data_IF_099003566013
#
_entry.id   IF_099003566013
#
_cell.length_a   1.000
_cell.length_b   1.000
_cell.length_c   1.000
_cell.angle_alpha   90.00
_cell.angle_beta   90.00
_cell.angle_gamma   90.00
#
_symmetry.space_group_name_H-M   'P 1'
#
loop_
_entity.id
_entity.type
_entity.pdbx_description
1 polymer ?
#
# COMPACT_ATOMS: atom_id res chain seq x y z
N UNK A 1 5.57 20.92 7.83
CA UNK A 1 4.35 20.58 7.24
C UNK A 1 4.23 20.78 5.71
N UNK A 2 4.58 21.88 6.03
CA UNK A 2 4.52 22.82 4.16
C UNK A 2 5.02 21.86 3.22
N UNK A 3 6.37 21.50 3.47
CA UNK A 3 7.24 20.54 2.69
C UNK A 3 6.46 19.12 1.86
N UNK A 4 5.86 18.50 2.64
CA UNK A 4 5.21 17.70 2.43
C UNK A 4 3.77 17.54 1.73
N UNK A 5 3.30 18.81 2.06
CA UNK A 5 2.19 19.02 1.14
C UNK A 5 2.63 19.49 -0.51
N UNK A 6 3.95 19.98 0.06
CA UNK A 6 4.22 20.46 -1.60
C UNK A 6 4.80 19.50 -2.20
N UNK A 7 5.87 18.66 -1.59
CA UNK A 7 5.58 17.46 -2.53
C UNK A 7 4.65 16.62 -3.26
N UNK A 8 3.85 16.41 -2.65
CA UNK A 8 2.37 15.51 -3.04
C UNK A 8 1.97 16.81 -4.19
N UNK A 9 1.79 17.63 -4.05
CA UNK A 9 1.33 18.92 -5.01
C UNK A 9 2.19 18.79 -6.63
N UNK A 10 3.33 18.62 -6.45
CA UNK A 10 4.75 18.62 -7.20
C UNK A 10 4.55 16.73 -7.59
N UNK A 11 4.21 15.99 -7.15
CA UNK A 11 4.30 14.43 -7.29
C UNK A 11 2.63 14.18 -8.20
N UNK A 12 1.75 14.58 -7.72
CA UNK A 12 0.68 15.00 -8.97
C UNK A 12 1.16 15.82 -10.25
N UNK A 13 1.18 17.05 -9.80
CA UNK A 13 1.78 17.58 -11.30
C UNK A 13 2.32 16.81 -12.00
N UNK A 14 3.58 16.14 -11.67
CA UNK A 14 4.62 15.35 -12.42
C UNK A 14 3.73 14.07 -13.07
N UNK A 15 3.05 13.45 -12.27
CA UNK A 15 1.90 12.34 -12.80
C UNK A 15 1.76 12.79 -13.72
N UNK A 16 0.84 13.71 -14.28
CA UNK A 16 -0.07 14.39 -14.70
C UNK A 16 0.48 14.94 -16.46
N UNK A 17 1.93 15.13 -15.78
CA UNK A 17 2.71 15.45 -16.77
C UNK A 17 3.46 14.59 -17.61
N UNK A 18 3.90 13.79 -17.45
CA UNK A 18 3.79 12.32 -17.74
C UNK A 18 2.94 11.57 -18.25
N UNK A 19 1.60 11.30 -17.93
CA UNK A 19 0.24 10.85 -18.95
C UNK A 19 0.51 11.82 -20.18
N UNK A 20 0.31 12.95 -19.96
CA UNK A 20 0.43 14.10 -21.21
C UNK A 20 1.54 13.78 -22.54
N UNK A 21 3.18 13.83 -22.03
CA UNK A 21 4.30 13.37 -22.59
C UNK A 21 3.83 11.87 -23.05
N UNK A 22 3.01 10.90 -22.24
CA UNK A 22 3.60 9.35 -22.64
C UNK A 22 2.21 8.97 -22.18
N UNK A 23 1.64 9.24 -23.41
CA UNK A 23 -0.46 8.61 -22.98
C UNK A 23 -0.04 6.92 -23.04
N UNK A 24 0.89 6.12 -23.80
CA UNK A 24 1.15 4.84 -23.91
C UNK A 24 1.98 3.80 -22.71
N UNK A 25 2.57 5.06 -21.58
CA UNK A 25 2.61 3.69 -20.87
C UNK A 25 2.30 3.56 -19.49
N UNK A 26 2.78 2.29 -19.35
CA UNK A 26 1.81 1.40 -18.12
C UNK A 26 2.29 2.37 -16.99
N UNK A 27 1.27 1.97 -15.98
CA UNK A 27 1.00 2.48 -14.65
C UNK A 27 2.15 2.70 -13.82
N UNK A 28 2.74 1.54 -13.78
CA UNK A 28 4.36 1.25 -13.20
C UNK A 28 5.02 1.93 -13.79
N UNK A 29 5.28 2.07 -14.72
CA UNK A 29 6.35 3.03 -15.86
C UNK A 29 6.11 4.15 -15.73
N UNK A 30 4.54 4.57 -15.46
CA UNK A 30 4.69 6.17 -15.13
C UNK A 30 5.02 6.41 -13.54
N UNK A 31 4.93 5.42 -12.81
CA UNK A 31 4.89 5.93 -11.26
C UNK A 31 6.54 5.74 -11.60
N UNK A 32 7.29 4.66 -11.72
CA UNK A 32 8.78 4.79 -11.62
C UNK A 32 9.31 5.98 -12.41
N UNK A 33 8.64 6.44 -13.03
CA UNK A 33 9.15 7.89 -14.26
C UNK A 33 8.96 9.14 -12.96
N UNK A 34 7.64 8.72 -12.48
CA UNK A 34 7.62 10.00 -11.60
C UNK A 34 8.92 10.18 -10.52
N UNK A 35 8.69 8.67 -9.67
CA UNK A 35 9.74 8.55 -8.78
C UNK A 35 11.03 9.16 -8.97
N UNK A 36 11.50 8.73 -10.21
CA UNK A 36 12.65 9.27 -10.25
C UNK A 36 12.81 10.66 -11.06
N UNK A 37 12.19 11.51 -11.27
CA UNK A 37 12.02 12.66 -11.34
C UNK A 37 12.12 13.18 -10.51
N UNK A 38 11.39 13.03 -9.41
CA UNK A 38 11.77 12.98 -8.64
C UNK A 38 13.03 13.33 -7.59
N UNK A 39 13.67 12.19 -7.26
CA UNK A 39 14.48 12.22 -6.75
C UNK A 39 15.80 12.62 -7.20
N UNK A 40 15.81 13.44 -8.77
CA UNK A 40 16.78 13.28 -9.96
C UNK A 40 16.76 15.26 -9.30
N UNK A 41 15.28 15.54 -9.11
CA UNK A 41 15.48 17.38 -8.86
C UNK A 41 15.82 17.25 -7.47
N UNK A 42 15.80 16.20 -6.52
CA UNK A 42 16.31 16.14 -5.01
C UNK A 42 15.02 16.69 -4.13
N UNK A 43 13.76 16.31 -4.82
CA UNK A 43 12.66 16.39 -3.98
C UNK A 43 12.40 15.30 -3.20
N UNK A 44 13.05 14.24 -3.38
CA UNK A 44 12.88 12.56 -2.75
C UNK A 44 14.14 12.34 -2.53
N UNK A 45 14.46 12.66 -1.02
CA UNK A 45 15.04 11.99 -0.33
C UNK A 45 15.50 10.80 0.55
N UNK A 46 14.31 10.09 0.23
CA UNK A 46 14.14 8.99 1.64
C UNK A 46 12.89 7.99 1.39
N UNK A 47 12.60 6.45 1.21
CA UNK A 47 12.00 5.45 0.96
C UNK A 47 10.54 5.90 1.21
N UNK A 48 10.39 6.45 2.81
CA UNK A 48 9.27 6.98 3.55
C UNK A 48 8.77 7.96 2.30
N UNK A 49 9.19 9.24 2.04
CA UNK A 49 8.50 9.71 1.01
C UNK A 49 8.18 9.32 -0.27
N UNK A 50 8.49 8.12 -0.93
CA UNK A 50 8.53 7.37 -1.92
C UNK A 50 7.24 6.91 -1.88
N UNK A 51 6.86 6.27 -0.62
CA UNK A 51 5.92 5.46 -0.52
C UNK A 51 4.91 6.48 -0.29
N UNK A 52 5.16 7.88 0.38
CA UNK A 52 3.88 8.19 0.79
C UNK A 52 3.27 8.99 -1.27
N UNK A 53 4.26 9.20 -2.03
CA UNK A 53 3.85 9.64 -3.43
C UNK A 53 3.33 8.49 -3.67
N UNK A 54 3.87 7.20 -3.96
CA UNK A 54 2.99 5.58 -4.36
C UNK A 54 1.86 5.97 -4.08
N UNK A 55 0.95 6.32 -2.30
CA UNK A 55 0.02 6.43 -2.02
C UNK A 55 -0.56 7.43 -2.50
N UNK A 56 -0.48 8.75 -3.07
CA UNK A 56 -1.01 9.54 -3.37
C UNK A 56 -1.30 9.19 -4.78
N UNK A 57 -0.82 8.68 -5.61
CA UNK A 57 -0.67 8.13 -7.08
C UNK A 57 -1.57 7.25 -7.14
N UNK A 58 -2.04 6.26 -5.60
CA UNK A 58 -2.68 5.25 -6.13
C UNK A 58 -4.18 5.43 -5.23
N UNK A 59 -4.22 6.76 -4.50
CA UNK A 59 -5.45 7.14 -4.19
C UNK A 59 -6.21 8.33 -5.48
N UNK A 60 -5.32 8.60 -6.62
CA UNK A 60 -5.77 9.27 -7.49
C UNK A 60 -6.10 8.20 -8.94
N UNK A 61 -5.21 7.34 -9.47
CA UNK A 61 -5.40 5.76 -10.32
C UNK A 61 -5.03 4.92 -9.81
N UNK A 62 -6.15 3.84 -9.17
CA UNK A 62 -5.92 2.49 -7.95
C UNK A 62 -5.31 1.88 -9.40
N UNK A 63 -4.21 1.03 -9.14
CA UNK A 63 -3.70 0.09 -9.61
C UNK A 63 -5.10 -1.14 -10.21
N UNK A 64 -4.72 -1.66 -11.30
CA UNK A 64 -5.45 -3.09 -11.97
C UNK A 64 -5.91 -3.66 -11.15
N UNK A 65 -5.20 -4.54 -10.22
CA UNK A 65 -5.30 -5.59 -9.76
C UNK A 65 -4.99 -5.12 -8.37
N UNK A 66 -5.41 -3.84 -7.71
CA UNK A 66 -5.70 -3.93 -6.00
C UNK A 66 -6.37 -4.87 -5.59
N UNK A 67 -6.29 -6.34 -4.49
CA UNK A 67 -6.53 -6.54 -4.06
C UNK A 67 -8.08 -5.96 -3.49
N UNK A 68 -9.60 -6.46 -3.50
CA UNK A 68 -10.44 -5.66 -3.13
C UNK A 68 -10.21 -5.58 -1.91
N UNK A 69 -9.59 -4.83 -0.47
CA UNK A 69 -9.41 -5.01 0.47
C UNK A 69 -10.68 -5.64 1.31
N UNK A 70 -9.94 -6.97 1.89
CA UNK A 70 -10.43 -7.50 2.70
C UNK A 70 -10.67 -6.28 4.22
N UNK A 71 -11.48 -5.51 4.39
CA UNK A 71 -12.22 -4.90 6.05
C UNK A 71 -12.03 -5.77 6.54
N UNK A 72 -10.46 -5.91 6.97
CA UNK A 72 -10.07 -6.68 8.57
C UNK A 72 -10.83 -6.01 9.70
N UNK A 73 -11.13 -4.75 9.86
CA UNK A 73 -12.27 -4.94 11.15
C UNK A 73 -13.71 -5.20 11.02
N UNK A 74 -13.99 -6.22 10.30
CA UNK A 74 -15.24 -6.81 10.12
C UNK A 74 -14.41 -8.14 10.76
N UNK A 75 -13.71 -8.13 12.25
CA UNK A 75 -14.30 -9.14 13.09
C UNK A 75 -15.16 -9.75 12.43
N UNK A 76 -14.88 -11.41 11.93
CA UNK A 76 -15.79 -12.14 11.95
C UNK A 76 -15.60 -12.58 13.30
N UNK A 77 -16.58 -12.55 13.94
CA UNK A 77 -17.10 -13.04 15.61
C UNK A 77 -17.10 -14.72 15.24
N UNK A 78 -15.82 -14.97 15.18
CA UNK A 78 -15.36 -16.60 15.08
C UNK A 78 -14.28 -16.54 16.90
N UNK A 79 -14.91 -16.38 17.48
CA UNK A 79 -14.09 -17.02 18.33
C UNK A 79 -13.19 -18.51 19.07
N UNK A 80 -12.07 -17.80 19.29
CA UNK A 80 -11.05 -19.28 19.23
C UNK A 80 -11.80 -19.78 20.13
N UNK A 81 -12.04 -21.22 19.98
CA UNK A 81 -12.22 -22.61 21.03
C UNK A 81 -11.41 -22.60 21.68
N UNK A 82 -10.99 -21.41 23.47
CA UNK A 82 -9.83 -21.67 24.38
C UNK A 82 -11.07 -22.71 25.52
N UNK A 83 -10.19 -24.06 25.05
CA UNK A 83 -10.88 -25.25 26.00
C UNK A 83 -9.42 -24.91 27.22
N UNK A 84 -9.98 -24.53 28.49
CA UNK A 84 -9.45 -24.25 29.72
C UNK A 84 -9.53 -25.42 29.87
N UNK A 85 -8.06 -26.34 30.55
CA UNK A 85 -8.07 -27.02 31.25
C UNK A 85 -8.05 -26.70 32.87
N UNK A 86 -7.86 -27.42 34.18
CA UNK A 86 -8.99 -27.41 35.09
C UNK A 86 -7.49 -26.50 35.75
N UNK A 87 -6.94 -26.52 35.37
CA UNK A 87 -5.24 -25.90 35.89
C UNK A 87 -4.77 -24.61 35.14
N UNK A 88 -5.78 -24.12 34.59
CA UNK A 88 -5.60 -22.63 34.11
C UNK A 88 -4.98 -22.49 33.15
N UNK A 89 -4.27 -22.90 32.18
CA UNK A 89 -3.33 -23.37 31.30
C UNK A 89 -4.29 -23.11 29.86
N UNK A 90 -3.96 -21.89 29.49
CA UNK A 90 -4.26 -21.98 28.10
C UNK A 90 -3.55 -22.75 26.97
N UNK A 91 -4.51 -23.61 26.30
CA UNK A 91 -3.75 -24.79 25.16
C UNK A 91 -4.32 -24.14 23.89
N UNK A 92 -3.60 -23.75 23.04
CA UNK A 92 -4.17 -23.21 21.36
C UNK A 92 -3.72 -24.85 20.70
N UNK A 93 -5.26 -25.55 20.00
CA UNK A 93 -4.75 -26.53 19.39
C UNK A 93 -4.63 -26.24 17.89
N UNK A 94 -3.23 -26.63 17.11
CA UNK A 94 -3.62 -26.64 16.01
C UNK A 94 -3.96 -27.64 15.34
N UNK A 95 -4.87 -27.52 14.45
CA UNK A 95 -5.58 -28.20 13.48
C UNK A 95 -4.66 -27.96 12.33
N UNK A 96 -3.56 -29.57 12.25
CA UNK A 96 -2.92 -30.18 11.08
C UNK A 96 -3.97 -30.38 10.00
N UNK A 97 -4.13 -29.91 9.21
CA UNK A 97 -4.82 -30.88 8.22
C UNK A 97 -3.81 -31.54 7.36
N UNK A 98 -4.10 -32.83 7.21
CA UNK A 98 -3.69 -33.65 6.43
C UNK A 98 -3.96 -33.52 4.98
N UNK A 99 -3.23 -33.51 4.15
CA UNK A 99 -3.70 -33.82 2.71
C UNK A 99 -3.92 -35.15 2.50
N UNK A 100 -5.36 -35.22 1.96
CA UNK A 100 -5.82 -36.64 1.13
C UNK A 100 -6.09 -35.93 -0.16
#
# INVERSE_FOLDING_TARGET
MADKELLREVALELWGSVKKLRPGLPRESRLELTLKALMVIGDLHDQVQAAVVVGVIAEQEPPENEPEGQDVTKSTDSAPDVEQTPDGRRVVRRRSRSAG
#
